data_IF_836079581369
#
_entry.id   IF_836079581369
#
_cell.length_a   1.000
_cell.length_b   1.000
_cell.length_c   1.000
_cell.angle_alpha   90.00
_cell.angle_beta   90.00
_cell.angle_gamma   90.00
#
_symmetry.space_group_name_H-M   'P 1'
#
loop_
_entity.id
_entity.type
_entity.pdbx_description
1 polymer ?
#
# COMPACT_ATOMS: atom_id res chain seq x y z
N UNK A 1 3.79 51.07 3.84
CA UNK A 1 4.64 51.07 2.70
C UNK A 1 4.68 50.32 2.10
N UNK A 2 4.62 50.20 0.91
CA UNK A 2 4.14 48.70 0.69
C UNK A 2 5.33 48.01 0.19
N UNK A 3 5.25 46.36 0.12
CA UNK A 3 6.13 45.32 -0.41
C UNK A 3 5.40 45.28 -1.78
N UNK A 4 6.26 45.22 -2.98
CA UNK A 4 6.17 45.38 -4.16
C UNK A 4 6.33 43.84 -4.28
N UNK A 5 4.55 43.48 -5.49
CA UNK A 5 4.80 42.33 -5.48
C UNK A 5 5.75 42.09 -7.13
N UNK A 6 6.10 40.71 -7.20
CA UNK A 6 6.95 39.93 -8.66
C UNK A 6 6.89 39.07 -8.51
N UNK A 7 6.37 37.74 -9.61
CA UNK A 7 6.08 38.41 -10.83
C UNK A 7 4.98 37.28 -11.39
N UNK A 8 4.37 37.29 -12.52
CA UNK A 8 3.26 36.42 -12.98
C UNK A 8 4.14 36.25 -14.12
N UNK A 9 5.08 34.94 -14.11
CA UNK A 9 5.07 34.00 -15.53
C UNK A 9 4.27 33.96 -16.38
N UNK A 10 3.84 34.92 -17.69
CA UNK A 10 3.15 34.51 -18.80
C UNK A 10 3.63 33.43 -19.20
N UNK A 11 2.88 32.22 -19.31
CA UNK A 11 3.11 31.06 -20.63
C UNK A 11 2.45 31.69 -21.78
N UNK A 12 2.94 32.09 -22.94
CA UNK A 12 2.66 32.05 -24.11
C UNK A 12 2.84 30.58 -24.78
N UNK A 13 1.30 29.80 -25.13
CA UNK A 13 1.09 28.72 -25.49
C UNK A 13 0.95 29.47 -27.55
N UNK A 14 2.09 29.40 -28.24
CA UNK A 14 2.33 29.33 -30.14
C UNK A 14 1.44 28.26 -29.94
N UNK A 15 0.10 28.42 -30.89
CA UNK A 15 -0.68 27.68 -31.93
C UNK A 15 0.28 27.82 -33.28
N UNK A 16 0.41 26.59 -33.44
CA UNK A 16 1.04 25.93 -34.43
C UNK A 16 -0.33 25.28 -35.31
N UNK A 17 -0.50 25.82 -36.74
CA UNK A 17 -1.42 25.15 -37.46
C UNK A 17 -0.84 23.88 -38.13
N UNK A 18 -1.47 22.55 -37.91
CA UNK A 18 -1.21 21.70 -38.75
C UNK A 18 -2.32 21.03 -39.38
N UNK A 19 -2.28 21.05 -40.82
CA UNK A 19 -3.40 20.29 -41.51
C UNK A 19 -3.22 19.20 -41.88
N UNK A 20 -4.63 18.61 -41.34
CA UNK A 20 -5.07 17.53 -42.08
C UNK A 20 -4.68 16.15 -42.29
N UNK A 21 -5.31 15.12 -41.24
CA UNK A 21 -5.07 13.91 -41.31
C UNK A 21 -6.26 12.85 -41.16
N UNK A 22 -7.10 12.42 -41.56
CA UNK A 22 -8.21 11.68 -40.76
C UNK A 22 -8.35 10.14 -40.05
N UNK A 23 -8.20 9.99 -38.70
CA UNK A 23 -7.96 8.45 -38.34
C UNK A 23 -9.17 8.40 -36.82
N UNK A 24 -10.08 8.06 -37.23
CA UNK A 24 -10.66 6.80 -36.40
C UNK A 24 -10.71 7.73 -35.20
N UNK A 25 -11.98 8.32 -34.73
CA UNK A 25 -12.16 9.37 -33.30
C UNK A 25 -12.09 7.91 -32.19
N UNK A 26 -10.78 8.39 -30.86
CA UNK A 26 -11.18 8.15 -29.98
C UNK A 26 -11.11 9.65 -29.65
N UNK A 27 -12.09 10.21 -28.85
CA UNK A 27 -11.97 11.03 -28.01
C UNK A 27 -11.30 11.15 -27.12
N UNK A 28 -10.62 12.56 -27.60
CA UNK A 28 -9.95 12.95 -26.12
C UNK A 28 -9.99 13.45 -25.18
N UNK A 29 -10.11 12.50 -23.84
CA UNK A 29 -10.65 13.27 -22.77
C UNK A 29 -10.24 14.28 -22.74
N UNK A 30 -11.07 15.15 -22.65
CA UNK A 30 -10.66 16.68 -22.77
C UNK A 30 -10.03 17.30 -21.41
N UNK A 31 -8.63 17.69 -21.41
CA UNK A 31 -7.91 17.73 -20.06
C UNK A 31 -9.02 19.00 -19.63
N UNK A 32 -9.05 19.14 -18.36
CA UNK A 32 -10.18 19.84 -17.55
C UNK A 32 -8.83 21.44 -17.75
N UNK A 33 -10.20 22.55 -17.86
CA UNK A 33 -9.86 23.94 -17.86
C UNK A 33 -9.08 24.15 -16.27
N UNK A 34 -8.44 24.93 -15.98
CA UNK A 34 -7.73 25.34 -14.92
C UNK A 34 -8.38 25.77 -14.01
N UNK A 35 -9.53 26.88 -14.25
CA UNK A 35 -10.57 26.69 -13.35
C UNK A 35 -11.27 25.98 -12.79
N UNK A 36 -11.39 24.81 -13.77
CA UNK A 36 -12.51 24.08 -12.90
C UNK A 36 -11.76 22.65 -12.39
N UNK A 37 -10.41 22.50 -12.42
CA UNK A 37 -9.44 21.83 -11.94
C UNK A 37 -9.29 22.56 -10.34
N UNK A 38 -9.37 23.52 -10.48
CA UNK A 38 -9.63 24.71 -8.98
C UNK A 38 -10.61 24.33 -8.72
N UNK A 39 -11.85 24.70 -8.72
CA UNK A 39 -13.00 24.44 -8.18
C UNK A 39 -13.04 23.33 -7.47
N UNK A 40 -12.34 22.10 -7.84
CA UNK A 40 -12.61 20.39 -7.87
C UNK A 40 -11.99 20.49 -6.38
N UNK A 41 -10.57 20.78 -6.60
CA UNK A 41 -9.17 20.72 -5.58
C UNK A 41 -9.95 21.54 -4.58
N UNK A 42 -10.51 22.80 -4.52
CA UNK A 42 -10.87 23.52 -3.20
C UNK A 42 -12.05 22.80 -2.59
N UNK A 43 -12.90 22.55 -3.46
CA UNK A 43 -14.45 21.51 -2.61
C UNK A 43 -13.55 20.43 -2.09
N UNK A 44 -13.36 19.43 -2.24
CA UNK A 44 -12.13 18.30 -1.94
C UNK A 44 -11.42 18.66 -0.61
N UNK A 45 -10.71 19.91 -1.03
CA UNK A 45 -9.82 20.25 0.73
C UNK A 45 -11.15 20.88 1.03
N UNK A 46 -12.25 21.26 1.34
CA UNK A 46 -13.01 21.15 2.24
C UNK A 46 -13.34 20.29 3.03
N UNK A 47 -13.63 19.21 2.33
CA UNK A 47 -14.16 17.42 3.41
C UNK A 47 -13.01 17.19 3.87
N UNK A 48 -11.47 16.93 3.14
CA UNK A 48 -10.43 16.06 3.56
C UNK A 48 -9.64 16.97 4.96
N UNK A 49 -9.72 17.79 4.82
CA UNK A 49 -9.14 18.75 6.22
C UNK A 49 -10.05 18.71 7.51
N UNK A 50 -11.58 17.80 7.37
CA UNK A 50 -12.17 17.34 8.39
C UNK A 50 -11.98 15.98 8.57
N UNK A 51 -11.90 15.40 9.55
CA UNK A 51 -11.83 13.79 10.01
C UNK A 51 -13.25 13.55 10.21
N UNK A 52 -14.36 14.48 10.68
CA UNK A 52 -15.33 14.37 10.17
C UNK A 52 -16.39 14.18 9.28
N UNK A 53 -15.83 14.67 7.90
CA UNK A 53 -16.10 14.96 6.59
C UNK A 53 -15.03 13.53 5.80
N UNK A 54 -14.35 12.60 6.14
CA UNK A 54 -13.86 12.16 5.53
C UNK A 54 -14.51 11.16 4.95
N UNK A 55 -15.73 10.63 4.59
CA UNK A 55 -16.34 9.94 4.21
C UNK A 55 -16.79 10.64 2.45
N UNK A 56 -16.92 11.97 3.17
CA UNK A 56 -17.76 12.95 2.07
C UNK A 56 -16.52 12.88 1.25
N UNK A 57 -14.86 13.43 1.53
CA UNK A 57 -13.54 13.54 1.01
C UNK A 57 -13.63 12.71 -0.09
N UNK A 58 -13.84 10.85 0.45
CA UNK A 58 -13.55 9.92 -0.37
C UNK A 58 -14.62 9.85 -1.35
N UNK A 59 -15.90 9.69 -1.28
CA UNK A 59 -17.03 10.01 -2.01
C UNK A 59 -16.85 11.31 -3.14
N UNK A 60 -16.35 12.36 -2.76
CA UNK A 60 -16.01 13.68 -3.82
C UNK A 60 -15.16 12.78 -4.15
N UNK A 61 -13.59 12.41 -3.75
CA UNK A 61 -12.82 12.40 -5.16
C UNK A 61 -13.31 10.96 -5.57
N UNK A 62 -13.74 9.92 -5.28
CA UNK A 62 -14.31 8.67 -6.42
C UNK A 62 -15.09 9.52 -7.44
N UNK A 63 -16.24 10.73 -7.24
CA UNK A 63 -16.71 10.96 -8.64
C UNK A 63 -16.23 12.39 -9.66
N UNK A 64 -14.89 12.55 -8.80
CA UNK A 64 -14.81 14.26 -9.69
C UNK A 64 -13.21 13.90 -9.72
N UNK A 65 -12.70 12.81 -9.62
CA UNK A 65 -10.87 12.36 -9.65
C UNK A 65 -10.10 12.55 -11.51
N UNK A 66 -11.21 12.26 -12.13
CA UNK A 66 -11.46 12.49 -13.66
C UNK A 66 -11.51 13.99 -14.06
N UNK A 67 -12.21 14.81 -13.47
CA UNK A 67 -12.22 16.26 -13.54
C UNK A 67 -11.10 17.25 -13.65
N UNK A 68 -9.64 16.67 -12.92
CA UNK A 68 -8.42 17.15 -13.02
C UNK A 68 -7.55 16.64 -13.28
N UNK A 69 -6.71 18.02 -13.60
CA UNK A 69 -5.17 17.08 -14.34
C UNK A 69 -4.71 16.24 -13.28
N UNK A 70 -3.62 15.35 -13.74
CA UNK A 70 -2.99 13.82 -13.19
C UNK A 70 -2.38 14.45 -12.00
N UNK A 71 -1.40 15.55 -12.05
CA UNK A 71 -1.14 15.93 -11.17
C UNK A 71 -1.36 16.28 -9.53
N UNK A 72 -2.83 17.04 -9.73
CA UNK A 72 -4.13 17.26 -8.71
C UNK A 72 -4.81 16.57 -8.08
N UNK A 73 -5.27 15.12 -9.63
CA UNK A 73 -5.56 13.86 -8.80
C UNK A 73 -4.59 13.36 -7.85
N UNK A 74 -3.39 13.06 -8.11
CA UNK A 74 -2.08 12.41 -7.23
C UNK A 74 -2.39 13.40 -5.94
N UNK A 75 -2.47 14.55 -6.22
CA UNK A 75 -2.16 15.20 -4.59
C UNK A 75 -3.20 14.89 -3.81
N UNK A 76 -4.74 14.98 -4.28
CA UNK A 76 -5.93 14.79 -4.00
C UNK A 76 -5.87 13.27 -2.98
N UNK A 77 -5.51 11.96 -3.85
CA UNK A 77 -5.39 11.00 -3.44
C UNK A 77 -4.19 10.78 -2.51
N UNK A 78 -3.08 11.27 -2.49
CA UNK A 78 -2.28 11.34 -1.63
C UNK A 78 -2.69 11.90 0.31
N UNK A 79 -3.59 12.98 -0.23
CA UNK A 79 -4.22 13.88 0.96
C UNK A 79 -5.17 12.79 1.83
N UNK A 80 -6.42 11.92 1.19
CA UNK A 80 -7.34 11.28 1.19
C UNK A 80 -6.07 10.00 2.23
N UNK A 81 -5.16 8.95 1.49
CA UNK A 81 -4.43 8.69 2.12
C UNK A 81 -4.36 8.91 3.27
N UNK A 82 -3.38 9.89 3.34
CA UNK A 82 -3.14 10.48 4.82
C UNK A 82 -3.93 10.70 6.23
N UNK A 83 -5.08 11.30 5.68
CA UNK A 83 -6.12 12.03 6.42
C UNK A 83 -6.66 10.48 6.77
N UNK A 84 -6.95 9.55 6.13
CA UNK A 84 -7.34 8.13 6.61
C UNK A 84 -6.35 7.65 7.17
N UNK A 85 -5.23 7.23 6.95
CA UNK A 85 -4.47 7.03 7.97
C UNK A 85 -4.17 7.29 9.47
N UNK A 86 -4.09 9.24 9.43
CA UNK A 86 -3.89 9.71 10.64
C UNK A 86 -4.95 9.62 11.66
N UNK A 87 -6.19 9.02 11.06
CA UNK A 87 -7.40 8.82 11.53
C UNK A 87 -8.24 7.00 11.82
N UNK A 88 -7.05 6.56 11.40
CA UNK A 88 -7.70 5.02 11.63
C UNK A 88 -7.94 4.64 13.03
N UNK A 89 -6.54 5.36 13.73
CA UNK A 89 -6.67 4.76 15.50
C UNK A 89 -8.07 5.49 16.02
N UNK A 90 -8.15 6.48 16.24
CA UNK A 90 -9.75 7.11 16.67
C UNK A 90 -10.57 6.49 15.77
N UNK A 91 -10.82 6.32 14.79
CA UNK A 91 -11.77 4.90 14.35
C UNK A 91 -12.08 3.94 14.92
N UNK A 92 -10.69 3.34 15.26
CA UNK A 92 -10.39 1.98 15.86
C UNK A 92 -11.12 1.89 16.98
N UNK A 93 -11.28 2.94 17.98
CA UNK A 93 -11.84 3.24 19.16
C UNK A 93 -13.50 2.28 19.09
N UNK A 94 -14.21 3.26 18.11
CA UNK A 94 -15.66 2.63 17.39
C UNK A 94 -16.12 1.21 17.85
N UNK A 95 -14.42 0.77 17.17
CA UNK A 95 -14.97 -0.77 17.04
C UNK A 95 -14.91 -1.77 17.85
N UNK A 96 -13.99 -1.52 19.29
CA UNK A 96 -13.47 -2.23 20.60
C UNK A 96 -15.00 -2.49 21.66
N UNK A 97 -15.62 -1.83 21.39
CA UNK A 97 -16.44 -1.92 22.45
C UNK A 97 -17.11 -3.21 22.61
N UNK A 98 -17.39 -3.61 23.65
CA UNK A 98 -18.00 -5.00 23.37
C UNK A 98 -19.28 -5.14 22.56
N UNK A 99 -19.85 -4.50 23.36
CA UNK A 99 -20.98 -4.73 22.27
C UNK A 99 -21.03 -4.92 20.52
N UNK A 100 -19.84 -4.12 20.27
CA UNK A 100 -19.46 -3.86 18.72
C UNK A 100 -19.00 -5.53 18.52
N UNK A 101 -17.27 -5.54 19.15
CA UNK A 101 -16.90 -6.84 18.99
C UNK A 101 -17.64 -8.19 18.95
N UNK A 102 -18.64 -8.36 19.71
CA UNK A 102 -19.50 -9.27 20.28
C UNK A 102 -20.72 -9.81 18.56
N UNK A 103 -21.28 -8.27 18.26
CA UNK A 103 -22.28 -8.48 16.84
C UNK A 103 -21.05 -9.03 15.83
N UNK A 104 -20.44 -8.36 15.73
CA UNK A 104 -19.27 -8.98 14.45
C UNK A 104 -19.19 -10.02 14.46
N UNK A 105 -18.72 -10.40 15.95
CA UNK A 105 -18.32 -12.41 16.10
C UNK A 105 -19.35 -12.89 15.73
N UNK A 106 -20.66 -12.82 15.82
CA UNK A 106 -21.54 -13.27 15.81
C UNK A 106 -22.40 -13.59 14.03
N UNK A 107 -21.64 -12.29 13.61
CA UNK A 107 -22.38 -12.47 12.32
C UNK A 107 -21.20 -13.21 11.37
N UNK A 108 -19.88 -12.85 11.82
CA UNK A 108 -18.40 -13.70 11.43
C UNK A 108 -18.58 -14.92 11.70
N UNK A 109 -18.90 -15.38 12.91
CA UNK A 109 -19.67 -16.75 12.70
C UNK A 109 -20.29 -17.68 12.35
N UNK A 110 -21.12 -16.91 11.42
CA UNK A 110 -22.39 -17.28 10.42
C UNK A 110 -21.74 -17.47 9.24
N UNK A 111 -21.41 -16.47 8.86
CA UNK A 111 -21.08 -16.14 7.19
C UNK A 111 -19.66 -16.72 7.09
N UNK A 112 -18.57 -16.85 7.79
CA UNK A 112 -17.16 -16.85 7.43
C UNK A 112 -16.77 -15.72 6.68
N UNK A 113 -16.91 -14.80 6.08
CA UNK A 113 -16.97 -13.11 5.47
C UNK A 113 -17.09 -12.09 6.45
N UNK A 114 -15.41 -11.05 6.36
CA UNK A 114 -15.83 -9.54 7.25
C UNK A 114 -15.95 -8.69 6.45
N UNK A 115 -16.25 -8.86 5.00
CA UNK A 115 -16.95 -7.81 4.95
C UNK A 115 -17.97 -7.10 5.20
N UNK A 116 -17.72 -6.08 4.69
CA UNK A 116 -19.20 -4.38 5.20
C UNK A 116 -20.19 -5.70 4.86
N UNK A 117 -20.32 -5.72 3.27
CA UNK A 117 -21.56 -5.91 2.59
C UNK A 117 -22.06 -7.07 4.18
N UNK A 118 -21.36 -8.62 4.04
CA UNK A 118 -21.66 -9.42 4.77
C UNK A 118 -21.96 -9.32 6.26
N UNK A 119 -21.80 -8.58 6.75
CA UNK A 119 -21.94 -8.27 8.00
C UNK A 119 -23.19 -7.34 8.62
N UNK A 120 -23.16 -6.03 7.31
CA UNK A 120 -24.14 -5.48 7.36
C UNK A 120 -26.17 -5.87 6.90
N UNK A 121 -25.48 -7.29 6.14
CA UNK A 121 -26.60 -8.19 5.63
C UNK A 121 -27.12 -8.74 6.81
N UNK A 122 -26.08 -9.34 8.22
CA UNK A 122 -26.61 -10.28 9.35
C UNK A 122 -26.82 -8.86 10.38
N UNK A 123 -26.16 -8.10 11.09
CA UNK A 123 -26.41 -7.49 12.02
C UNK A 123 -27.90 -6.26 11.86
N UNK A 124 -28.40 -6.46 12.73
CA UNK A 124 -29.74 -5.41 12.63
C UNK A 124 -29.68 -4.39 13.56
N UNK A 125 -28.47 -4.46 14.97
CA UNK A 125 -28.06 -3.48 15.90
C UNK A 125 -28.08 -2.04 14.84
N UNK A 126 -28.85 -0.92 15.34
CA UNK A 126 -28.43 0.24 14.38
C UNK A 126 -27.09 0.84 14.44
N UNK A 127 -26.95 0.83 15.60
CA UNK A 127 -25.85 1.96 16.60
C UNK A 127 -24.25 1.23 16.05
N UNK A 128 -24.39 -0.88 15.76
CA UNK A 128 -23.20 -1.16 15.39
C UNK A 128 -23.32 -1.01 14.05
N UNK A 129 -24.26 -0.97 13.29
CA UNK A 129 -24.73 -0.88 11.72
C UNK A 129 -23.48 0.67 10.95
N UNK A 130 -24.10 1.82 11.73
CA UNK A 130 -23.82 2.93 12.12
C UNK A 130 -22.35 2.86 12.03
N UNK A 131 -21.52 2.44 13.19
CA UNK A 131 -20.55 2.31 13.43
C UNK A 131 -19.68 1.42 11.39
N UNK A 132 -20.31 0.21 11.48
CA UNK A 132 -19.89 -0.55 10.16
C UNK A 132 -20.05 -0.02 8.72
N UNK A 133 -21.22 1.04 8.64
CA UNK A 133 -21.30 1.65 7.47
C UNK A 133 -20.11 3.28 7.58
N UNK A 134 -20.15 3.98 8.93
CA UNK A 134 -19.01 5.25 9.00
C UNK A 134 -17.72 4.47 8.47
N UNK A 135 -16.84 3.33 8.54
CA UNK A 135 -15.51 2.52 8.79
C UNK A 135 -15.72 2.27 7.46
N UNK A 136 -16.67 1.92 6.35
CA UNK A 136 -16.40 1.59 4.94
C UNK A 136 -16.89 3.10 4.46
N UNK A 137 -17.24 3.49 4.56
CA UNK A 137 -17.70 5.29 3.72
C UNK A 137 -16.05 5.67 3.44
N UNK A 138 -15.49 5.84 4.98
CA UNK A 138 -14.39 6.29 5.38
C UNK A 138 -13.16 5.25 4.64
N UNK A 139 -13.55 4.15 4.27
CA UNK A 139 -12.60 3.43 2.92
C UNK A 139 -11.40 2.42 3.76
N UNK A 140 -12.11 2.06 5.23
CA UNK A 140 -11.16 1.38 5.94
C UNK A 140 -11.65 -0.20 5.26
N UNK A 141 -11.40 -1.38 5.86
CA UNK A 141 -12.13 -2.77 5.90
C UNK A 141 -11.76 -3.41 7.39
N UNK A 142 -12.16 -4.49 7.91
CA UNK A 142 -12.44 -5.21 9.24
C UNK A 142 -11.29 -6.09 9.13
N UNK A 143 -10.22 -6.72 9.72
CA UNK A 143 -9.22 -7.70 10.11
C UNK A 143 -9.49 -8.38 11.33
N UNK A 144 -9.11 -9.85 11.65
CA UNK A 144 -9.52 -10.39 12.78
C UNK A 144 -7.79 -10.90 13.22
N UNK A 145 -7.36 -11.02 14.31
CA UNK A 145 -6.66 -11.35 14.97
C UNK A 145 -6.71 -12.13 16.66
N UNK A 146 -6.26 -13.00 17.20
CA UNK A 146 -6.30 -13.55 18.40
C UNK A 146 -8.40 -13.10 19.23
N UNK A 147 -8.92 -13.37 18.22
CA UNK A 147 -10.30 -13.36 18.39
C UNK A 147 -11.11 -12.06 18.84
N UNK A 148 -10.42 -10.78 18.12
CA UNK A 148 -10.57 -9.24 18.02
C UNK A 148 -10.45 -8.87 16.86
N UNK A 149 -11.96 -7.90 16.54
CA UNK A 149 -11.97 -7.21 15.23
C UNK A 149 -11.48 -5.54 14.99
N UNK A 150 -10.36 -4.95 13.96
CA UNK A 150 -10.05 -4.14 14.54
C UNK A 150 -10.31 -3.37 13.28
N UNK A 151 -10.60 -2.42 12.39
CA UNK A 151 -10.48 -1.67 11.05
C UNK A 151 -8.61 -1.61 10.88
N UNK A 152 -8.70 -2.05 9.60
CA UNK A 152 -6.88 -1.49 8.69
C UNK A 152 -7.73 -0.51 7.36
N UNK A 153 -6.21 0.38 6.62
CA UNK A 153 -6.48 0.65 5.38
C UNK A 153 -6.97 -0.36 4.34
N UNK A 154 -8.04 0.16 3.77
CA UNK A 154 -9.13 -0.94 2.42
C UNK A 154 -7.41 -0.69 1.24
N UNK A 155 -6.74 -0.97 0.96
CA UNK A 155 -6.10 -0.34 -0.35
C UNK A 155 -6.45 -0.75 -1.58
N UNK A 156 -7.03 -1.91 -1.75
CA UNK A 156 -8.06 -2.18 -2.80
C UNK A 156 -9.10 -1.39 -3.41
N UNK A 157 -9.45 -0.42 -2.42
CA UNK A 157 -10.58 0.70 -2.44
C UNK A 157 -9.84 1.87 -3.00
N UNK A 158 -8.24 1.97 -3.26
CA UNK A 158 -8.05 3.23 -3.73
C UNK A 158 -7.19 2.49 -5.32
N UNK A 159 -7.51 1.72 -5.86
CA UNK A 159 -7.14 1.47 -7.10
C UNK A 159 -7.78 1.97 -8.25
N UNK A 160 -9.19 2.72 -7.62
CA UNK A 160 -9.94 2.97 -8.81
C UNK A 160 -9.49 4.22 -9.39
N UNK A 161 -8.54 4.92 -8.40
CA UNK A 161 -7.85 6.07 -8.74
C UNK A 161 -6.34 6.23 -9.73
N UNK A 162 -6.09 4.40 -9.72
CA UNK A 162 -4.82 4.26 -10.34
C UNK A 162 -4.60 4.83 -11.88
N UNK A 163 -5.90 4.94 -12.43
CA UNK A 163 -6.37 5.74 -14.12
C UNK A 163 -5.83 7.03 -14.04
N UNK A 164 -6.04 7.61 -13.26
CA UNK A 164 -6.14 9.48 -13.16
C UNK A 164 -4.74 9.53 -12.01
N UNK A 165 -4.17 8.73 -11.56
CA UNK A 165 -2.59 9.24 -10.58
C UNK A 165 -1.63 9.21 -11.39
N UNK A 166 -0.20 9.11 -10.99
CA UNK A 166 0.76 9.37 -11.40
C UNK A 166 1.48 7.99 -11.49
N UNK A 167 2.36 7.00 -12.73
CA UNK A 167 2.64 6.19 -12.54
C UNK A 167 2.93 5.34 -11.21
N UNK A 168 4.09 6.30 -10.85
CA UNK A 168 4.88 6.03 -9.04
C UNK A 168 3.60 5.51 -8.21
N UNK A 169 2.16 6.66 -8.18
CA UNK A 169 1.37 6.11 -7.05
C UNK A 169 0.23 5.10 -6.96
N UNK A 170 0.19 4.86 -8.66
CA UNK A 170 -0.41 3.47 -9.46
C UNK A 170 0.01 2.35 -8.63
N UNK A 171 1.39 2.38 -9.17
CA UNK A 171 2.72 1.24 -8.32
C UNK A 171 2.25 0.52 -6.90
N UNK A 172 2.67 2.23 -6.39
CA UNK A 172 2.35 2.12 -5.09
C UNK A 172 1.32 1.23 -4.53
N UNK A 173 0.04 2.16 -4.89
CA UNK A 173 -1.13 1.77 -4.24
C UNK A 173 -1.29 -0.15 -5.05
N UNK A 174 -0.49 -0.75 -5.67
CA UNK A 174 -0.62 -2.21 -5.91
C UNK A 174 -0.07 -2.61 -4.85
N UNK A 175 1.14 -2.36 -4.72
CA UNK A 175 1.84 -3.02 -3.61
C UNK A 175 0.74 -3.02 -2.10
N UNK A 176 0.60 -1.59 -1.85
CA UNK A 176 -0.28 -1.63 -0.37
C UNK A 176 -1.43 -2.30 -0.70
N UNK A 177 -2.10 -2.28 -1.78
CA UNK A 177 -3.25 -3.44 -1.67
C UNK A 177 -2.98 -4.88 -1.46
N UNK A 178 -1.63 -5.16 -2.13
CA UNK A 178 -1.11 -6.79 -1.91
C UNK A 178 -1.17 -6.98 -0.53
N UNK A 179 -0.31 -6.00 0.13
CA UNK A 179 -0.17 -6.15 1.59
C UNK A 179 -1.20 -6.14 2.36
N UNK A 180 -1.96 -5.24 2.09
CA UNK A 180 -3.28 -5.38 2.61
C UNK A 180 -4.43 -6.48 2.82
N UNK A 181 -4.28 -6.81 1.37
CA UNK A 181 -5.47 -7.68 1.31
C UNK A 181 -5.46 -8.76 1.54
N UNK A 182 -3.43 -9.37 1.59
CA UNK A 182 -2.80 -10.76 2.57
C UNK A 182 -1.80 -9.68 3.21
N UNK A 183 -1.84 -9.65 4.56
CA UNK A 183 -0.91 -9.20 5.43
C UNK A 183 0.36 -10.62 5.04
N UNK A 184 1.57 -10.34 4.73
CA UNK A 184 2.67 -10.97 4.69
C UNK A 184 3.43 -11.08 6.33
N UNK A 185 2.99 -10.56 7.57
CA UNK A 185 3.47 -10.91 8.78
C UNK A 185 1.89 -10.40 9.41
N UNK A 186 1.32 -11.58 10.71
CA UNK A 186 0.53 -12.00 11.72
C UNK A 186 0.66 -12.90 12.87
N UNK A 187 0.79 -11.43 14.12
CA UNK A 187 0.96 -12.33 15.51
C UNK A 187 2.74 -12.87 15.56
N UNK A 188 3.56 -11.53 15.09
CA UNK A 188 5.18 -12.00 14.54
C UNK A 188 5.20 -13.02 13.90
N UNK A 189 4.36 -13.98 13.01
CA UNK A 189 4.54 -14.93 12.34
C UNK A 189 4.40 -14.81 10.53
N UNK A 190 5.54 -14.98 9.55
CA UNK A 190 5.32 -14.84 8.34
C UNK A 190 4.33 -16.20 8.11
N UNK A 191 3.09 -15.21 7.78
CA UNK A 191 1.79 -15.67 7.14
C UNK A 191 1.42 -15.83 5.75
N UNK A 192 2.53 -16.38 4.84
CA UNK A 192 2.86 -16.16 3.38
C UNK A 192 3.60 -17.05 2.66
N UNK A 193 3.72 -17.63 1.84
CA UNK A 193 4.87 -18.53 1.36
C UNK A 193 6.10 -17.64 0.85
N UNK A 194 7.17 -18.29 1.54
CA UNK A 194 8.77 -17.27 1.20
C UNK A 194 8.69 -17.05 -0.24
N UNK A 195 8.53 -18.09 -1.20
CA UNK A 195 8.50 -17.74 -2.69
C UNK A 195 7.60 -16.12 -2.78
N UNK A 196 6.14 -15.89 -2.35
CA UNK A 196 5.51 -14.54 -2.54
C UNK A 196 6.15 -13.47 -1.40
N UNK A 197 6.96 -13.92 -0.07
CA UNK A 197 7.40 -12.67 0.43
C UNK A 197 9.02 -12.24 0.02
N UNK A 198 9.75 -13.02 -1.40
CA UNK A 198 10.67 -12.68 -1.90
C UNK A 198 10.46 -11.56 -2.94
N UNK A 199 9.00 -12.11 -3.57
CA UNK A 199 8.09 -11.74 -4.75
C UNK A 199 7.81 -10.13 -4.52
N UNK A 200 7.49 -9.82 -3.44
CA UNK A 200 7.09 -8.70 -2.36
C UNK A 200 7.86 -7.76 -2.48
N UNK A 201 8.73 -8.56 -1.54
CA UNK A 201 10.45 -7.17 -1.54
C UNK A 201 11.09 -6.92 -3.10
N UNK A 202 11.08 -7.80 -3.86
CA UNK A 202 11.53 -7.40 -5.28
C UNK A 202 10.90 -6.43 -6.05
N UNK A 203 9.44 -6.49 -6.38
CA UNK A 203 8.36 -5.43 -5.84
C UNK A 203 8.61 -3.78 -5.63
N UNK A 204 8.89 -3.96 -4.16
CA UNK A 204 9.34 -2.58 -3.22
C UNK A 204 10.55 -2.06 -3.69
N UNK A 205 11.52 -3.24 -4.07
CA UNK A 205 13.30 -2.99 -4.75
C UNK A 205 12.61 -2.47 -5.89
N UNK A 206 12.15 -2.74 -6.59
CA UNK A 206 11.77 -2.46 -8.68
C UNK A 206 10.90 -0.75 -8.21
N UNK A 207 10.01 -0.34 -7.29
CA UNK A 207 9.60 0.96 -7.48
C UNK A 207 10.27 1.74 -6.59
N UNK A 208 11.35 1.73 -5.83
CA UNK A 208 12.28 2.18 -5.09
C UNK A 208 13.26 2.80 -6.13
N UNK A 209 13.79 1.89 -7.15
CA UNK A 209 14.73 1.95 -8.32
C UNK A 209 14.39 2.99 -9.03
N UNK A 210 13.09 2.47 -9.75
CA UNK A 210 12.60 3.38 -10.98
C UNK A 210 11.74 4.73 -10.72
N UNK A 211 11.14 4.81 -8.95
CA UNK A 211 10.73 5.90 -8.79
C UNK A 211 11.22 6.28 -7.58
N UNK A 212 12.63 7.09 -7.61
CA UNK A 212 13.65 7.27 -6.86
C UNK A 212 12.95 8.89 -6.03
N UNK A 213 12.42 9.47 -6.67
CA UNK A 213 11.62 11.24 -6.93
C UNK A 213 10.39 11.01 -5.76
N UNK A 214 9.84 9.59 -6.04
CA UNK A 214 8.18 9.71 -5.52
C UNK A 214 8.19 10.51 -4.21
N UNK A 215 6.77 10.97 -3.76
CA UNK A 215 6.69 11.06 -2.60
C UNK A 215 6.59 9.94 -1.27
N UNK A 216 6.45 8.56 -2.05
CA UNK A 216 6.56 7.74 -1.46
C UNK A 216 8.30 6.74 -1.13
N UNK A 217 8.69 6.90 -1.84
CA UNK A 217 10.16 6.60 -2.20
C UNK A 217 10.66 6.46 -0.68
N UNK A 218 10.43 7.30 -0.12
CA UNK A 218 11.20 6.81 1.75
C UNK A 218 10.76 5.80 2.70
N UNK A 219 8.96 6.09 2.55
CA UNK A 219 8.60 5.12 3.25
C UNK A 219 8.75 3.40 2.76
N UNK A 220 8.58 2.98 1.01
CA UNK A 220 8.94 1.86 1.09
C UNK A 220 10.24 1.57 0.72
N UNK A 221 11.34 2.87 1.26
CA UNK A 221 13.03 2.24 1.37
C UNK A 221 12.63 1.44 2.30
N UNK A 222 12.38 2.33 3.90
CA UNK A 222 11.90 1.33 5.28
C UNK A 222 11.57 0.25 5.27
N UNK A 223 10.06 0.09 4.04
CA UNK A 223 9.76 -1.27 4.06
C UNK A 223 10.52 -2.48 3.17
N UNK A 224 11.89 -2.00 2.66
CA UNK A 224 12.48 -2.58 1.52
C UNK A 224 13.45 -3.25 2.62
N UNK A 225 14.00 -2.46 3.41
CA UNK A 225 14.77 -2.82 4.69
C UNK A 225 14.11 -3.91 5.72
N UNK A 226 13.04 -3.62 6.20
CA UNK A 226 12.10 -4.43 6.99
C UNK A 226 12.11 -5.77 5.97
N UNK A 227 11.27 -5.64 4.69
CA UNK A 227 11.18 -7.02 3.75
C UNK A 227 12.36 -8.01 3.72
N UNK A 228 13.51 -7.41 3.47
CA UNK A 228 15.16 -7.46 3.58
C UNK A 228 15.39 -8.27 4.33
N UNK A 229 15.40 -7.80 6.04
CA UNK A 229 15.48 -8.12 7.48
C UNK A 229 14.25 -9.50 7.50
N UNK A 230 13.06 -9.50 6.81
CA UNK A 230 12.32 -11.01 6.65
C UNK A 230 12.94 -12.04 6.05
N UNK A 231 13.52 -11.57 4.95
CA UNK A 231 14.31 -12.50 4.18
C UNK A 231 15.32 -13.12 4.87
N UNK A 232 16.14 -12.56 5.07
CA UNK A 232 17.39 -12.95 6.16
C UNK A 232 17.20 -13.76 7.66
N UNK A 233 16.30 -13.47 7.76
CA UNK A 233 16.01 -14.00 9.76
C UNK A 233 14.41 -14.50 9.83
N UNK A 234 13.80 -14.42 8.72
CA UNK A 234 12.47 -14.36 9.22
C UNK A 234 11.69 -14.08 10.05
N UNK A 235 10.85 -14.54 10.68
CA UNK A 235 10.26 -13.59 11.91
C UNK A 235 10.35 -14.22 12.77
N UNK A 236 9.84 -13.83 14.60
CA UNK A 236 9.69 -14.40 15.61
C UNK A 236 8.88 -15.58 15.53
N UNK A 237 8.27 -16.12 15.19
CA UNK A 237 6.91 -17.01 14.64
C UNK A 237 7.64 -17.77 13.28
N UNK A 238 8.12 -16.86 12.95
CA UNK A 238 8.91 -18.17 11.77
C UNK A 238 10.21 -17.69 11.19
N UNK A 239 11.35 -18.14 12.07
CA UNK A 239 12.36 -17.80 11.56
C UNK A 239 12.71 -18.62 10.41
N UNK A 240 13.92 -17.89 9.54
CA UNK A 240 13.98 -18.40 7.99
C UNK A 240 15.32 -19.92 8.59
N UNK A 241 15.91 -19.82 9.81
CA UNK A 241 16.63 -20.78 10.15
C UNK A 241 15.72 -21.96 11.07
N UNK A 242 16.10 -23.05 11.26
CA UNK A 242 15.48 -24.09 12.58
C UNK A 242 16.40 -23.59 13.81
N UNK A 243 15.44 -23.53 14.92
CA UNK A 243 15.65 -22.90 15.79
C UNK A 243 16.92 -23.86 16.70
N UNK A 244 16.99 -25.02 16.54
CA UNK A 244 17.64 -26.36 17.07
C UNK A 244 19.25 -26.35 16.81
N UNK A 245 18.59 -26.78 15.33
CA UNK A 245 19.82 -27.21 14.23
C UNK A 245 20.87 -25.92 13.93
N UNK A 246 20.09 -24.48 14.01
CA UNK A 246 20.32 -23.55 13.39
C UNK A 246 20.55 -24.00 11.41
N UNK A 247 19.91 -24.34 11.13
CA UNK A 247 20.00 -24.43 9.62
C UNK A 247 18.69 -24.01 8.93
N UNK A 248 19.49 -23.34 7.51
CA UNK A 248 18.15 -22.72 6.80
C UNK A 248 17.46 -23.78 6.40
N UNK A 249 15.78 -23.36 6.34
CA UNK A 249 15.10 -24.55 5.95
C UNK A 249 14.82 -24.56 5.31
N UNK A 250 14.55 -25.53 4.36
CA UNK A 250 14.43 -26.36 3.23
C UNK A 250 13.83 -25.35 2.06
N UNK A 251 12.41 -24.26 2.72
CA UNK A 251 11.46 -24.51 1.90
C UNK A 251 11.94 -22.79 1.67
N UNK A 252 12.78 -21.88 2.61
CA UNK A 252 13.15 -20.83 2.69
C UNK A 252 14.47 -20.99 1.26
N UNK A 253 15.22 -21.45 1.38
CA UNK A 253 16.50 -21.74 0.64
C UNK A 253 15.99 -22.43 -1.01
N UNK A 254 15.24 -22.96 -0.77
CA UNK A 254 14.28 -23.70 -2.22
C UNK A 254 13.89 -21.91 -2.44
N UNK A 255 13.04 -21.02 -2.08
CA UNK A 255 12.59 -20.17 -2.41
C UNK A 255 13.51 -19.01 -3.00
N UNK A 256 14.69 -18.81 -2.45
CA UNK A 256 15.77 -18.22 -2.75
C UNK A 256 16.28 -18.70 -4.16
N UNK A 257 16.76 -20.05 -4.39
CA UNK A 257 17.09 -20.88 -5.84
C UNK A 257 16.00 -20.78 -6.37
N UNK A 258 14.70 -20.46 -6.34
CA UNK A 258 13.61 -20.82 -7.60
C UNK A 258 13.58 -18.89 -7.76
N UNK A 259 13.95 -18.08 -6.86
CA UNK A 259 13.86 -16.69 -7.49
C UNK A 259 15.06 -15.89 -8.12
N UNK A 260 16.37 -16.83 -8.30
CA UNK A 260 17.32 -16.84 -8.88
C UNK A 260 17.43 -17.25 -10.30
N UNK A 261 16.49 -18.22 -10.36
CA UNK A 261 16.35 -19.05 -11.60
C UNK A 261 15.44 -17.82 -12.69
N UNK A 262 14.79 -17.75 -11.94
CA UNK A 262 13.80 -16.54 -12.38
C UNK A 262 14.13 -15.20 -12.78
N UNK A 263 15.64 -14.93 -12.21
CA UNK A 263 16.39 -13.63 -12.45
C UNK A 263 16.01 -12.91 -13.63
N UNK A 264 15.94 -12.12 -14.17
CA UNK A 264 15.42 -11.64 -15.68
C UNK A 264 15.88 -10.36 -15.56
N UNK A 265 16.29 -9.34 -14.50
CA UNK A 265 17.08 -8.38 -14.52
C UNK A 265 18.07 -8.79 -12.40
N UNK A 266 18.71 -7.82 -12.84
CA UNK A 266 19.89 -7.72 -11.25
C UNK A 266 19.16 -6.97 -10.80
N UNK A 267 19.22 -7.67 -9.29
CA UNK A 267 18.90 -6.27 -8.29
C UNK A 267 19.18 -6.50 -7.05
N UNK A 268 19.59 -5.48 -5.99
CA UNK A 268 20.36 -5.48 -4.91
C UNK A 268 19.80 -6.99 -3.91
N UNK A 269 18.28 -7.26 -3.94
CA UNK A 269 18.08 -8.68 -3.19
C UNK A 269 18.80 -9.60 -3.79
N UNK A 270 18.69 -9.55 -5.38
CA UNK A 270 19.15 -11.06 -5.82
C UNK A 270 20.11 -11.38 -5.35
N UNK A 271 21.25 -10.28 -5.65
CA UNK A 271 22.82 -10.56 -5.05
C UNK A 271 22.98 -10.52 -4.09
N UNK A 272 21.66 -10.68 -3.06
CA UNK A 272 21.94 -10.57 -1.40
C UNK A 272 21.59 -11.98 -1.68
N UNK A 273 20.74 -12.55 -1.91
CA UNK A 273 20.47 -13.48 -2.09
C UNK A 273 21.35 -14.92 -2.66
N UNK A 274 22.01 -13.98 -3.78
CA UNK A 274 23.00 -15.33 -4.26
C UNK A 274 24.39 -15.42 -3.52
N UNK A 275 24.86 -14.31 -3.12
CA UNK A 275 26.28 -14.24 -1.96
C UNK A 275 25.66 -15.09 -0.61
N UNK A 276 24.24 -15.09 -0.28
CA UNK A 276 23.82 -15.94 0.80
C UNK A 276 23.81 -17.67 0.73
N UNK A 277 23.05 -17.76 -0.56
CA UNK A 277 23.16 -19.36 -0.84
C UNK A 277 24.64 -19.55 -1.01
N UNK A 278 25.58 -18.83 -1.94
CA UNK A 278 27.15 -19.69 -1.85
C UNK A 278 27.39 -19.95 -0.52
N UNK A 279 27.22 -18.86 0.59
CA UNK A 279 27.81 -18.97 2.01
C UNK A 279 27.07 -19.79 2.84
N UNK A 280 25.70 -20.58 2.53
CA UNK A 280 25.43 -21.39 3.09
C UNK A 280 25.51 -22.52 2.98
N UNK A 281 25.79 -23.02 0.99
CA UNK A 281 26.59 -23.89 0.36
C UNK A 281 27.82 -24.86 1.29
N UNK A 282 29.00 -23.51 1.34
CA UNK A 282 30.21 -23.86 1.87
C UNK A 282 29.96 -24.07 3.81
N UNK A 283 28.87 -23.92 3.84
CA UNK A 283 28.52 -23.89 5.42
C UNK A 283 27.29 -25.35 5.49
N UNK A 284 26.96 -25.87 5.39
CA UNK A 284 26.57 -26.96 4.88
C UNK A 284 24.68 -26.50 5.29
N UNK A 285 24.53 -25.42 5.00
CA UNK A 285 23.43 -25.01 5.61
C UNK A 285 23.08 -24.44 6.42
N UNK A 286 24.38 -24.49 7.79
CA UNK A 286 24.32 -23.76 9.02
C UNK A 286 24.55 -22.32 9.10
N UNK A 287 23.09 -21.65 9.90
CA UNK A 287 23.68 -20.44 11.01
C UNK A 287 25.35 -20.52 11.14
N UNK A 288 26.01 -19.86 10.60
CA UNK A 288 27.32 -19.58 10.94
C UNK A 288 27.62 -18.10 11.98
N UNK A 289 28.99 -17.87 11.94
CA UNK A 289 29.41 -16.49 13.02
C UNK A 289 29.90 -15.58 11.45
N UNK A 290 30.18 -16.23 10.01
CA UNK A 290 30.28 -16.01 8.94
C UNK A 290 28.89 -15.77 8.05
N UNK A 291 27.97 -15.81 8.40
CA UNK A 291 26.63 -16.01 7.96
C UNK A 291 25.60 -14.87 8.54
N UNK A 292 26.00 -14.85 10.07
CA UNK A 292 25.33 -13.64 10.55
C UNK A 292 26.17 -12.32 10.55
N UNK A 293 27.53 -12.52 10.39
CA UNK A 293 28.37 -11.24 10.17
C UNK A 293 27.56 -10.73 8.93
N UNK A 294 27.31 -11.48 7.57
CA UNK A 294 27.07 -10.85 6.63
C UNK A 294 25.22 -10.38 6.59
N UNK A 295 25.03 -11.00 7.09
CA UNK A 295 23.37 -10.68 7.51
C UNK A 295 23.35 -8.91 8.04
N UNK A 296 24.26 -9.34 8.89
CA UNK A 296 24.29 -8.00 9.75
C UNK A 296 24.97 -6.63 9.06
N UNK A 297 25.89 -6.95 8.58
CA UNK A 297 25.91 -5.81 7.41
C UNK A 297 25.25 -5.54 6.49
N UNK A 298 24.30 -6.56 5.87
CA UNK A 298 23.92 -6.41 5.27
C UNK A 298 22.38 -5.75 5.24
N UNK A 299 21.99 -6.06 6.81
CA UNK A 299 20.72 -5.10 7.33
C UNK A 299 20.88 -3.58 7.95
N UNK A 300 21.95 -3.32 8.45
CA UNK A 300 22.70 -2.25 8.44
C UNK A 300 23.02 -1.41 7.36
N UNK A 301 23.36 -1.91 6.34
CA UNK A 301 23.97 -1.05 4.66
C UNK A 301 22.42 -0.11 4.43
#
# INVERSE_FOLDING_TARGET
MNWKKTGLLSISIALGSVTGLSTLGIEPVLAATATETVKVYNQFQQYVQKPTFLANARNYLINHIDEVDKWTATQMTLQLENTQKAHLSVYSEKVFPEKVQKEINNAFSKGKNLTYTSLLNTIKDSNVRNVLIEGRDKGYKLETSEGMYYPVMHYEGFKTFKPYVTKDIAAYIDIMATESNQPSVSDAAIVIPWAELTNRALAIEDFVTKYPASNRSTALQKELLIATSRLLYGSSNTPAYDYDEQVIKPEVKKAYEDALKDRKVDTRILSILEKLLQLLNSTNNKFTPVIEKFLVETVNS
#
